data_IF_698177294258
#
_entry.id   IF_698177294258
#
_cell.length_a   1.000
_cell.length_b   1.000
_cell.length_c   1.000
_cell.angle_alpha   90.00
_cell.angle_beta   90.00
_cell.angle_gamma   90.00
#
_symmetry.space_group_name_H-M   'P 1'
#
loop_
_entity.id
_entity.type
_entity.pdbx_description
1 polymer ?
#
# COMPACT_ATOMS: atom_id res chain seq x y z
N UNK A 1 1.57 6.90 24.87
CA UNK A 1 2.74 7.18 25.54
C UNK A 1 3.88 7.41 25.13
N UNK A 2 3.61 8.32 24.19
CA UNK A 2 4.86 9.26 23.05
C UNK A 2 6.78 8.30 22.91
N UNK A 3 6.14 6.53 23.66
CA UNK A 3 7.50 5.84 23.28
C UNK A 3 8.22 5.76 22.02
N UNK A 4 9.20 5.92 21.98
CA UNK A 4 9.99 5.58 19.92
C UNK A 4 9.59 3.72 20.30
N UNK A 5 9.04 3.93 18.85
CA UNK A 5 8.77 2.31 18.19
C UNK A 5 10.06 1.93 17.37
N UNK A 6 10.58 0.65 17.39
CA UNK A 6 11.34 0.28 16.66
C UNK A 6 10.71 -0.08 14.80
N UNK A 7 11.16 0.18 14.07
CA UNK A 7 10.47 -0.45 12.42
C UNK A 7 11.70 -0.60 11.80
N UNK A 8 11.22 -1.73 10.68
CA UNK A 8 11.96 -2.06 9.37
C UNK A 8 12.42 -0.64 9.11
N UNK A 9 13.38 -0.67 8.26
CA UNK A 9 14.25 0.63 7.09
C UNK A 9 13.00 0.90 6.54
N UNK A 10 12.52 0.08 5.63
CA UNK A 10 11.80 0.02 4.97
C UNK A 10 10.04 0.76 5.10
N UNK A 11 9.90 0.58 6.56
CA UNK A 11 8.73 1.42 7.04
C UNK A 11 9.10 2.47 6.96
N UNK A 12 10.31 3.06 7.82
CA UNK A 12 10.65 4.44 8.05
C UNK A 12 10.85 5.19 6.84
N UNK A 13 11.40 5.04 5.56
CA UNK A 13 11.62 5.72 4.64
C UNK A 13 10.14 5.84 4.33
N UNK A 14 9.50 4.61 4.27
CA UNK A 14 7.62 4.94 3.57
C UNK A 14 7.16 5.92 4.59
N UNK A 15 7.14 6.05 5.72
CA UNK A 15 6.56 7.04 6.64
C UNK A 15 7.16 8.66 6.54
N UNK A 16 8.61 8.73 6.10
CA UNK A 16 9.19 9.85 5.74
C UNK A 16 8.42 10.51 4.71
N UNK A 17 8.59 9.70 3.86
CA UNK A 17 7.46 10.16 2.49
C UNK A 17 6.62 10.18 2.32
N UNK A 18 5.73 9.89 3.36
CA UNK A 18 4.26 9.76 2.75
C UNK A 18 3.85 11.01 4.33
N UNK A 19 4.99 11.93 5.02
CA UNK A 19 4.46 13.05 6.06
C UNK A 19 3.91 14.40 5.42
N UNK A 20 3.32 14.31 5.67
CA UNK A 20 2.76 16.02 4.84
C UNK A 20 3.28 16.91 5.99
N UNK A 21 4.18 18.09 4.95
CA UNK A 21 4.59 19.25 6.14
C UNK A 21 3.57 20.06 6.70
N UNK A 22 2.21 20.46 6.55
CA UNK A 22 1.21 21.09 6.77
C UNK A 22 0.03 20.74 7.25
N UNK A 23 -0.08 19.37 7.06
CA UNK A 23 -1.48 18.55 7.91
C UNK A 23 -0.97 17.78 8.93
N UNK A 24 -2.15 16.98 9.73
CA UNK A 24 -1.98 15.83 9.90
C UNK A 24 -2.52 14.22 9.65
N UNK A 25 -1.03 13.57 9.11
CA UNK A 25 -2.11 12.66 8.41
C UNK A 25 -1.81 11.22 9.50
N UNK A 26 -3.33 10.55 9.27
CA UNK A 26 -3.81 9.68 10.19
C UNK A 26 -3.45 8.16 8.99
N UNK A 27 -2.39 7.15 9.60
CA UNK A 27 -2.41 6.12 8.77
C UNK A 27 -2.63 4.87 9.25
N UNK A 28 -3.12 3.98 9.10
CA UNK A 28 -2.90 2.30 9.53
C UNK A 28 -1.70 1.62 9.31
N UNK A 29 -1.02 1.07 9.82
CA UNK A 29 -0.03 0.54 9.22
C UNK A 29 0.00 -0.72 10.24
N UNK A 30 0.10 -2.19 9.78
CA UNK A 30 -0.46 -2.95 10.77
C UNK A 30 0.81 -3.34 11.97
N UNK A 31 2.15 -3.24 11.31
CA UNK A 31 3.37 -3.04 12.15
C UNK A 31 3.34 -2.36 13.64
N UNK A 32 2.21 -1.62 13.42
CA UNK A 32 2.52 -0.11 14.56
C UNK A 32 1.33 -0.02 15.14
N UNK A 33 -0.18 -0.36 14.40
CA UNK A 33 -1.73 0.01 14.77
C UNK A 33 -2.04 -1.61 15.53
N UNK A 34 -1.38 -2.65 15.49
CA UNK A 34 -1.72 -4.48 15.77
C UNK A 34 -0.60 -4.02 16.87
N UNK A 35 -0.89 -4.83 18.21
CA UNK A 35 -0.04 -5.19 19.48
C UNK A 35 0.71 -6.35 18.65
N UNK A 36 1.77 -6.13 18.15
CA UNK A 36 2.45 -8.08 17.67
C UNK A 36 2.77 -8.68 18.73
N UNK A 37 2.86 -7.86 20.05
CA UNK A 37 3.10 -9.36 21.43
C UNK A 37 1.86 -9.93 21.88
N UNK A 38 1.04 -9.15 21.65
CA UNK A 38 -0.44 -10.40 21.46
C UNK A 38 -1.45 -10.79 20.77
N UNK A 39 -1.11 -11.93 20.65
CA UNK A 39 -1.76 -13.07 19.33
C UNK A 39 -3.21 -12.93 19.47
N UNK A 40 -4.01 -12.46 20.75
CA UNK A 40 -5.32 -13.06 20.51
C UNK A 40 -5.84 -11.46 19.94
N UNK A 41 -4.96 -10.05 20.27
CA UNK A 41 -5.64 -9.29 19.92
C UNK A 41 -5.11 -8.84 18.12
N UNK A 42 -3.75 -9.41 17.74
CA UNK A 42 -3.06 -9.64 16.83
C UNK A 42 -4.44 -10.21 15.43
N UNK A 43 -4.35 -11.97 16.18
CA UNK A 43 -5.44 -12.25 14.97
C UNK A 43 -7.24 -11.57 15.13
N UNK A 44 -7.60 -10.69 15.94
CA UNK A 44 -8.83 -10.13 15.48
C UNK A 44 -8.28 -9.02 14.97
N UNK A 45 -7.56 -8.59 14.83
CA UNK A 45 -6.94 -6.85 13.78
C UNK A 45 -6.88 -7.34 12.23
N UNK A 46 -6.25 -9.13 12.55
CA UNK A 46 -5.72 -9.72 10.94
C UNK A 46 -7.13 -9.95 10.65
N UNK A 47 -8.26 -10.53 10.73
CA UNK A 47 -9.55 -10.90 10.39
C UNK A 47 -10.38 -9.16 10.04
N UNK A 48 -10.08 -8.36 10.91
CA UNK A 48 -10.75 -6.90 10.35
C UNK A 48 -9.96 -6.42 8.90
N UNK A 49 -8.79 -6.98 8.29
CA UNK A 49 -7.88 -6.00 7.48
C UNK A 49 -8.53 -5.90 6.49
N UNK A 50 -9.61 -6.96 5.64
CA UNK A 50 -10.34 -6.85 4.52
C UNK A 50 -11.18 -5.12 4.82
N UNK A 51 -11.69 -5.37 5.84
CA UNK A 51 -12.99 -4.00 6.14
C UNK A 51 -11.91 -2.69 6.07
N UNK A 52 -10.80 -2.65 6.97
CA UNK A 52 -9.79 -1.71 7.23
C UNK A 52 -9.46 -1.26 6.12
N UNK A 53 -8.98 -1.76 4.76
CA UNK A 53 -8.66 -1.79 3.27
C UNK A 53 -9.84 -1.01 2.66
N UNK A 54 -10.81 -1.72 2.76
CA UNK A 54 -12.66 -1.59 2.27
C UNK A 54 -12.83 -0.18 2.85
N UNK A 55 -12.45 0.50 3.78
CA UNK A 55 -13.09 1.44 4.64
C UNK A 55 -12.04 2.48 4.88
N UNK A 56 -10.78 1.93 4.30
CA UNK A 56 -9.69 3.56 4.52
C UNK A 56 -9.97 4.96 2.93
N UNK A 57 -9.94 5.93 3.13
CA UNK A 57 -9.96 6.47 2.02
C UNK A 57 -8.85 6.91 0.90
N UNK A 58 -8.28 5.55 1.36
CA UNK A 58 -6.69 5.91 0.51
C UNK A 58 -6.30 4.70 0.99
N UNK A 59 -5.66 3.83 0.00
CA UNK A 59 -4.41 2.60 0.26
C UNK A 59 -3.70 3.20 -0.42
N UNK A 60 -2.22 3.32 -0.01
CA UNK A 60 -0.51 3.01 -0.17
C UNK A 60 -0.27 2.37 -0.33
N UNK A 61 0.89 1.82 -1.75
CA UNK A 61 1.41 0.87 -1.71
C UNK A 61 2.68 1.49 -1.96
N UNK A 62 4.30 1.53 -1.20
CA UNK A 62 5.06 2.20 -0.97
C UNK A 62 6.26 0.49 -1.42
N UNK A 63 7.02 0.94 -3.04
CA UNK A 63 7.40 0.26 -3.85
C UNK A 63 9.08 0.62 -3.49
N UNK A 64 9.64 0.86 -2.71
CA UNK A 64 10.88 1.54 -2.49
C UNK A 64 11.12 3.45 -2.52
N UNK A 65 12.12 3.50 -2.24
CA UNK A 65 12.71 4.80 -3.01
C UNK A 65 13.11 5.50 -3.65
N UNK A 66 12.68 6.39 -4.40
CA UNK A 66 13.08 6.22 -6.37
C UNK A 66 14.23 6.30 -6.37
N UNK A 67 15.05 5.80 -7.90
CA UNK A 67 16.11 5.05 -8.03
C UNK A 67 15.96 5.90 -9.48
N UNK A 68 17.47 5.78 -10.06
CA UNK A 68 17.55 6.81 -11.73
C UNK A 68 16.41 6.24 -12.51
N UNK A 69 16.00 4.62 -12.61
CA UNK A 69 15.70 3.87 -13.42
C UNK A 69 14.15 4.03 -12.86
N UNK A 70 13.58 4.31 -11.74
CA UNK A 70 12.44 4.00 -11.61
C UNK A 70 10.87 5.52 -12.19
N UNK A 71 11.77 6.37 -12.33
CA UNK A 71 10.53 6.85 -13.40
C UNK A 71 10.63 6.24 -15.25
N UNK A 72 11.43 5.98 -15.48
CA UNK A 72 11.32 4.92 -16.30
C UNK A 72 10.52 3.91 -16.05
N UNK A 73 10.28 2.95 -15.54
CA UNK A 73 9.90 1.88 -14.57
C UNK A 73 8.25 2.29 -14.46
N UNK A 74 7.70 3.05 -13.72
CA UNK A 74 6.04 3.82 -13.68
C UNK A 74 6.00 4.26 -15.08
N UNK A 75 6.87 4.93 -15.74
CA UNK A 75 6.29 5.31 -17.53
C UNK A 75 5.92 4.45 -18.13
N UNK A 76 6.71 2.90 -18.27
CA UNK A 76 6.04 2.05 -18.83
C UNK A 76 4.85 1.33 -17.91
N UNK A 77 4.60 0.85 -16.81
CA UNK A 77 3.87 0.85 -16.71
C UNK A 77 1.87 1.23 -16.86
N UNK A 78 2.74 2.70 -16.68
CA UNK A 78 1.49 3.37 -17.44
C UNK A 78 1.11 3.03 -18.76
N UNK A 79 2.01 3.29 -19.65
CA UNK A 79 1.82 2.77 -21.22
C UNK A 79 1.16 1.44 -21.35
N UNK A 80 1.87 0.91 -20.41
CA UNK A 80 1.74 -0.97 -20.23
C UNK A 80 -0.29 -0.98 -19.84
N UNK A 81 -0.62 -0.66 -19.12
CA UNK A 81 -2.36 -0.32 -18.43
C UNK A 81 -2.82 0.49 -18.84
N UNK A 82 -2.82 1.51 -20.02
CA UNK A 82 -3.33 2.06 -21.02
C UNK A 82 -3.51 0.80 -21.77
N UNK A 83 -2.35 0.44 -22.47
CA UNK A 83 -2.40 -0.51 -23.91
C UNK A 83 -3.55 -1.73 -23.16
N UNK A 84 -3.54 -2.32 -22.18
CA UNK A 84 -4.48 -3.09 -21.87
C UNK A 84 -6.03 -3.02 -21.72
N UNK A 85 -6.22 -1.78 -20.93
CA UNK A 85 -7.28 -1.00 -21.14
C UNK A 85 -7.97 -0.97 -22.54
N UNK A 86 -7.26 -0.54 -23.24
CA UNK A 86 -7.49 -0.38 -25.15
C UNK A 86 -7.94 -1.28 -25.58
N UNK A 87 -7.33 -2.97 -24.99
CA UNK A 87 -7.70 -3.74 -25.65
C UNK A 87 -9.07 -4.13 -25.70
N UNK A 88 -9.88 -4.57 -27.23
CA UNK A 88 -11.13 -5.44 -27.20
C UNK A 88 -11.24 -6.36 -25.79
N UNK A 89 -12.18 -6.41 -25.03
CA UNK A 89 -12.07 -7.86 -23.86
C UNK A 89 -12.19 -9.18 -25.30
N UNK A 90 -11.65 -10.13 -25.14
CA UNK A 90 -11.53 -11.59 -25.46
C UNK A 90 -12.89 -11.90 -25.48
N UNK A 91 -13.76 -11.69 -25.71
CA UNK A 91 -15.15 -12.43 -25.74
C UNK A 91 -15.00 -14.12 -25.96
N UNK A 92 -15.45 -14.49 -25.32
CA UNK A 92 -15.41 -15.89 -25.81
C UNK A 92 -16.16 -16.30 -27.20
N UNK A 93 -15.65 -15.92 -28.04
CA UNK A 93 -15.89 -16.12 -29.68
C UNK A 93 -15.52 -17.44 -29.77
N UNK A 94 -15.02 -18.81 -29.40
CA UNK A 94 -14.62 -20.01 -29.87
C UNK A 94 -15.51 -21.17 -29.31
N UNK A 95 -16.66 -20.85 -28.84
CA UNK A 95 -17.41 -22.47 -28.44
C UNK A 95 -18.73 -22.63 -30.32
N UNK A 96 -18.42 -23.18 -31.08
CA UNK A 96 -19.03 -23.49 -31.77
C UNK A 96 -18.56 -24.79 -32.45
#
# INVERSE_FOLDING_TARGET
DNRPVKVRQNLLDALRALRPKLYRLVLWVDALCINQRNNMEKSKQVAKMGRIFQEAVRVTCWIGTPTRDSDSAIAFLNAAGSFLQSMPSLTEEEKT
#
